data_IF_687561854300
#
_entry.id   IF_687561854300
#
_cell.length_a   1.000
_cell.length_b   1.000
_cell.length_c   1.000
_cell.angle_alpha   90.00
_cell.angle_beta   90.00
_cell.angle_gamma   90.00
#
_symmetry.space_group_name_H-M   'P 1'
#
loop_
_entity.id
_entity.type
_entity.pdbx_description
1 polymer ?
#
# COMPACT_ATOMS: atom_id res chain seq x y z
N UNK A 1 -2.01 21.06 1.77
CA UNK A 1 -2.15 19.70 2.66
C UNK A 1 -0.53 19.65 2.97
N UNK A 2 0.08 19.47 4.15
CA UNK A 2 1.61 19.31 4.52
C UNK A 2 1.86 17.85 4.09
N UNK A 3 3.32 18.17 3.39
CA UNK A 3 4.05 17.16 2.80
C UNK A 3 5.03 16.56 4.35
N UNK A 4 4.69 14.82 4.55
CA UNK A 4 4.90 14.14 5.22
C UNK A 4 5.98 13.02 4.90
N UNK A 5 7.49 14.03 4.57
CA UNK A 5 8.30 12.72 3.88
C UNK A 5 9.05 12.37 5.57
N UNK A 6 9.56 11.08 5.20
CA UNK A 6 10.25 10.81 6.96
C UNK A 6 11.43 9.49 5.65
N UNK A 7 12.29 10.04 5.96
CA UNK A 7 13.25 9.47 5.11
C UNK A 7 13.78 8.60 6.32
N UNK A 8 14.35 8.68 7.26
CA UNK A 8 13.98 7.42 8.23
C UNK A 8 13.44 6.60 8.74
N UNK A 9 12.31 6.68 8.45
CA UNK A 9 11.65 5.27 8.89
C UNK A 9 11.70 4.22 7.39
N UNK A 10 11.67 3.38 7.65
CA UNK A 10 11.70 2.01 6.76
C UNK A 10 10.12 2.12 6.38
N UNK A 11 8.90 2.46 6.53
CA UNK A 11 7.80 2.34 6.73
C UNK A 11 7.35 3.31 5.48
N UNK A 12 7.74 4.08 5.32
CA UNK A 12 8.00 5.09 4.44
C UNK A 12 9.01 4.52 3.20
N UNK A 13 9.96 4.36 3.45
CA UNK A 13 10.82 3.57 2.10
C UNK A 13 10.29 2.11 1.48
N UNK A 14 9.32 1.49 2.43
CA UNK A 14 8.42 0.83 1.97
C UNK A 14 7.46 1.04 0.80
N UNK A 15 7.06 2.34 0.93
CA UNK A 15 5.56 2.53 0.29
C UNK A 15 6.99 4.08 -1.09
N UNK A 16 7.48 4.28 -0.77
CA UNK A 16 8.26 5.28 -1.85
C UNK A 16 9.22 3.84 -2.57
N UNK A 17 9.35 3.15 -2.57
CA UNK A 17 9.91 1.68 -3.50
C UNK A 17 8.77 1.33 -3.94
N UNK A 18 7.85 1.13 -3.29
CA UNK A 18 6.66 0.61 -4.46
C UNK A 18 5.93 1.68 -4.84
N UNK A 19 6.13 2.80 -4.69
CA UNK A 19 5.77 4.01 -5.75
C UNK A 19 6.50 4.05 -6.95
N UNK A 20 7.83 3.73 -6.55
CA UNK A 20 8.84 3.79 -7.95
C UNK A 20 8.53 2.83 -9.15
N UNK A 21 8.12 1.49 -8.24
CA UNK A 21 8.08 0.30 -9.30
C UNK A 21 6.65 0.48 -9.84
N UNK A 22 5.40 1.10 -9.37
CA UNK A 22 4.02 1.18 -10.28
C UNK A 22 4.26 2.42 -11.22
N UNK A 23 5.40 3.67 -10.62
CA UNK A 23 5.56 4.19 -12.37
C UNK A 23 5.96 3.52 -13.41
N UNK A 24 7.53 2.91 -13.02
CA UNK A 24 8.29 2.12 -14.07
C UNK A 24 6.89 1.13 -14.47
N UNK A 25 5.97 -0.06 -14.03
CA UNK A 25 5.27 -0.53 -14.27
C UNK A 25 4.25 -0.27 -15.06
N UNK A 26 3.77 1.19 -15.20
CA UNK A 26 2.86 1.90 -15.64
C UNK A 26 3.56 2.82 -16.99
N UNK A 27 4.88 2.73 -16.67
CA UNK A 27 5.56 3.64 -17.99
C UNK A 27 5.95 2.55 -19.17
N UNK A 28 5.61 1.11 -18.66
CA UNK A 28 5.80 0.52 -19.50
C UNK A 28 7.23 -0.91 -19.75
N UNK A 29 7.19 -0.95 -18.32
CA UNK A 29 8.47 -2.02 -17.93
C UNK A 29 7.40 -3.14 -16.89
N UNK A 30 6.26 -4.09 -17.51
CA UNK A 30 5.75 -5.45 -17.37
C UNK A 30 6.92 -6.35 -15.90
N UNK A 31 7.52 -6.37 -16.13
CA UNK A 31 8.53 -6.72 -14.87
C UNK A 31 7.95 -5.97 -12.95
N UNK A 32 7.56 -4.67 -13.60
CA UNK A 32 7.45 -3.69 -12.27
C UNK A 32 5.90 -4.12 -11.76
N UNK A 33 5.12 -4.46 -12.66
CA UNK A 33 4.09 -5.35 -11.31
C UNK A 33 4.52 -6.45 -10.66
N UNK A 34 5.62 -7.31 -11.25
CA UNK A 34 5.87 -8.63 -9.99
C UNK A 34 6.67 -8.14 -9.12
N UNK A 35 6.90 -6.75 -9.31
CA UNK A 35 7.93 -6.35 -8.35
C UNK A 35 7.01 -5.51 -7.22
N UNK A 36 5.98 -4.77 -7.59
CA UNK A 36 5.22 -4.51 -6.81
C UNK A 36 4.34 -5.71 -6.15
N UNK A 37 4.09 -6.55 -6.31
CA UNK A 37 3.10 -7.29 -5.90
C UNK A 37 4.38 -8.31 -4.63
N UNK A 38 6.01 -8.60 -5.18
CA UNK A 38 7.04 -8.88 -4.23
C UNK A 38 7.34 -8.22 -3.07
N UNK A 39 7.28 -6.47 -3.57
CA UNK A 39 7.31 -5.96 -2.22
C UNK A 39 6.10 -5.74 -1.23
N UNK A 40 4.68 -6.15 -2.01
CA UNK A 40 3.97 -5.75 -1.12
C UNK A 40 3.71 -7.15 -0.60
N UNK A 41 3.97 -8.16 -0.86
CA UNK A 41 4.15 -9.20 0.10
C UNK A 41 5.04 -9.55 0.74
N UNK A 42 6.32 -8.99 1.03
CA UNK A 42 7.36 -8.92 2.12
C UNK A 42 6.30 -7.84 3.39
N UNK A 43 5.91 -6.69 2.95
CA UNK A 43 5.03 -5.43 3.68
C UNK A 43 4.28 -6.22 4.39
N UNK A 44 2.93 -7.35 3.79
CA UNK A 44 2.11 -7.93 4.73
C UNK A 44 2.85 -8.95 5.86
N UNK A 45 3.86 -9.66 5.37
CA UNK A 45 4.97 -10.28 6.60
C UNK A 45 5.70 -9.76 7.28
N UNK A 46 5.84 -8.51 7.07
CA UNK A 46 7.01 -7.74 8.09
C UNK A 46 6.14 -7.45 9.34
N UNK A 47 4.45 -7.07 8.92
CA UNK A 47 3.81 -5.95 9.29
C UNK A 47 2.74 -7.23 10.20
N UNK A 48 2.69 -8.51 9.78
CA UNK A 48 2.02 -9.44 10.60
C UNK A 48 3.06 -9.90 11.51
N UNK A 49 4.31 -10.03 11.04
CA UNK A 49 5.33 -10.44 12.72
C UNK A 49 5.62 -9.09 13.60
N UNK A 50 5.57 -8.02 12.95
CA UNK A 50 5.46 -6.74 13.62
C UNK A 50 4.31 -6.70 14.67
N UNK A 51 3.14 -6.65 14.34
CA UNK A 51 2.01 -6.45 14.79
C UNK A 51 1.11 -7.63 15.64
N UNK A 52 1.62 -8.88 15.01
CA UNK A 52 1.15 -10.32 15.86
C UNK A 52 -0.26 -10.36 15.74
N UNK A 53 -0.61 -9.58 14.68
CA UNK A 53 -2.30 -9.57 14.45
C UNK A 53 -2.77 -9.21 13.35
N UNK A 54 -3.77 -9.81 12.29
CA UNK A 54 -4.36 -9.44 10.79
C UNK A 54 -5.40 -8.70 11.46
N UNK A 55 -6.11 -8.63 12.96
CA UNK A 55 -6.67 -7.31 12.79
C UNK A 55 -6.04 -5.61 13.32
N UNK A 56 -4.78 -5.77 13.41
CA UNK A 56 -4.07 -3.93 13.34
C UNK A 56 -4.16 -3.37 12.04
N UNK A 57 -4.53 -2.38 12.49
CA UNK A 57 -5.00 -1.26 11.23
C UNK A 57 -3.75 -1.44 10.37
N UNK A 58 -2.43 -1.19 10.88
CA UNK A 58 -1.35 -1.42 9.66
C UNK A 58 -1.10 -2.58 8.62
N UNK A 59 -1.56 -3.76 9.54
CA UNK A 59 -1.64 -5.00 8.90
C UNK A 59 -2.68 -5.40 7.82
N UNK A 60 -4.13 -4.66 8.31
CA UNK A 60 -5.06 -4.48 7.09
C UNK A 60 -5.43 -3.91 6.27
N UNK A 61 -4.79 -2.75 6.09
CA UNK A 61 -4.14 -1.65 4.90
C UNK A 61 -3.23 -2.37 3.93
N UNK A 62 -2.41 -3.00 4.42
CA UNK A 62 -1.28 -3.91 3.23
C UNK A 62 -1.92 -5.21 3.00
N UNK A 63 -2.57 -6.11 3.58
CA UNK A 63 -3.07 -7.01 3.16
C UNK A 63 -4.54 -6.40 1.84
N UNK A 64 -5.16 -5.45 2.25
CA UNK A 64 -6.31 -5.16 1.38
C UNK A 64 -4.95 -4.44 -0.18
N UNK A 65 -4.04 -3.65 -0.02
CA UNK A 65 -3.25 -3.17 -0.80
C UNK A 65 -2.45 -4.49 -1.25
N UNK A 66 -1.96 -5.36 -1.03
CA UNK A 66 -1.31 -6.88 -1.46
C UNK A 66 -2.28 -7.43 -2.93
N UNK A 67 -3.92 -7.46 -1.94
CA UNK A 67 -4.86 -7.85 -2.40
C UNK A 67 -5.32 -7.24 -4.19
N UNK A 68 -4.76 -5.99 -4.04
CA UNK A 68 -5.18 -4.96 -5.53
C UNK A 68 -3.66 -5.59 -6.10
N UNK A 69 -2.34 -5.36 -5.56
CA UNK A 69 -1.50 -5.74 -6.60
C UNK A 69 -1.86 -6.85 -7.44
N UNK A 70 -2.46 -7.28 -6.83
CA UNK A 70 -2.38 -9.18 -7.56
C UNK A 70 -3.56 -9.34 -8.74
N UNK A 71 -3.97 -7.64 -8.59
CA UNK A 71 -4.75 -7.38 -10.23
C UNK A 71 -3.72 -7.26 -11.48
N UNK A 72 -2.21 -7.03 -10.86
CA UNK A 72 -1.73 -6.89 -11.81
C UNK A 72 -1.09 -7.91 -13.09
N UNK A 73 -1.59 -9.19 -12.51
CA UNK A 73 -1.70 -10.13 -13.47
C UNK A 73 -2.44 -10.88 -14.72
N UNK A 74 -3.49 -9.27 -14.34
CA UNK A 74 -4.21 -9.41 -15.59
C UNK A 74 -4.05 -8.64 -16.11
N UNK A 75 -3.86 -8.75 -17.67
CA UNK A 75 -3.82 -8.09 -18.35
C UNK A 75 -4.48 -6.81 -19.13
N UNK A 76 -5.59 -7.27 -19.14
CA UNK A 76 -6.23 -6.55 -19.11
C UNK A 76 -6.82 -5.30 -18.33
N UNK A 77 -7.15 -5.50 -17.12
CA UNK A 77 -7.19 -4.53 -15.27
C UNK A 77 -6.01 -4.09 -15.30
N UNK A 78 -5.36 -4.49 -14.93
CA UNK A 78 -3.52 -4.21 -14.46
C UNK A 78 -3.78 -2.92 -14.62
N UNK A 79 -3.61 -1.82 -15.81
CA UNK A 79 -2.89 -0.92 -15.87
C UNK A 79 -4.62 0.24 -14.91
N UNK A 80 -5.27 -0.25 -15.05
CA UNK A 80 -6.61 0.88 -14.58
C UNK A 80 -6.52 0.37 -12.88
N UNK A 81 -6.29 -0.86 -12.40
CA UNK A 81 -6.02 -0.86 -10.84
C UNK A 81 -4.78 -0.19 -10.20
N UNK A 82 -3.70 -0.50 -11.20
CA UNK A 82 -2.19 0.19 -10.83
C UNK A 82 -2.14 1.62 -11.02
N UNK A 83 -3.09 2.15 -11.59
CA UNK A 83 -3.37 3.83 -11.79
C UNK A 83 -3.86 4.14 -10.39
N UNK A 84 -4.93 3.60 -10.13
CA UNK A 84 -5.64 3.28 -8.81
C UNK A 84 -4.69 3.88 -7.40
N UNK A 85 -4.00 2.06 -7.76
CA UNK A 85 -2.95 2.36 -6.95
C UNK A 85 -1.71 3.50 -6.61
N UNK A 86 -1.61 3.72 -8.06
CA UNK A 86 -0.14 5.08 -8.02
C UNK A 86 -0.92 6.08 -7.30
N UNK A 87 -2.54 6.92 -7.65
CA UNK A 87 -2.58 7.70 -6.75
C UNK A 87 -2.87 7.91 -5.20
N UNK A 88 -3.39 6.40 -4.65
CA UNK A 88 -3.43 5.89 -3.25
C UNK A 88 -1.80 5.86 -2.33
N UNK A 89 -0.66 5.26 -3.29
CA UNK A 89 0.68 4.90 -3.11
C UNK A 89 1.18 6.59 -3.13
N UNK A 90 0.65 7.72 -3.97
CA UNK A 90 1.73 9.04 -3.66
C UNK A 90 0.96 9.60 -2.46
N UNK A 91 -0.75 9.17 -2.08
CA UNK A 91 -1.25 10.04 -0.79
C UNK A 91 -0.89 9.56 0.67
N UNK A 92 -0.26 7.76 -0.25
CA UNK A 92 0.50 7.35 1.66
C UNK A 92 1.57 8.05 2.18
N UNK A 93 2.45 8.04 1.18
CA UNK A 93 4.04 8.56 0.89
C UNK A 93 4.19 9.90 1.00
N UNK A 94 3.56 10.86 0.80
CA UNK A 94 3.57 11.99 0.86
C UNK A 94 3.02 12.83 1.52
N UNK A 95 1.40 12.47 2.04
CA UNK A 95 0.37 12.71 2.89
C UNK A 95 0.26 11.60 3.99
N UNK A 96 0.87 11.04 4.17
CA UNK A 96 0.41 9.79 5.49
C UNK A 96 -0.93 9.91 5.64
N UNK A 97 -2.07 9.98 4.18
CA UNK A 97 -3.16 9.46 4.08
C UNK A 97 -3.31 8.14 3.24
N UNK A 98 -4.33 7.38 3.47
CA UNK A 98 -4.56 6.11 2.35
C UNK A 98 -6.09 5.93 2.19
N UNK A 99 -6.85 6.21 1.45
CA UNK A 99 -8.00 5.98 1.03
C UNK A 99 -8.64 4.54 1.75
N UNK A 100 -8.14 3.67 1.57
CA UNK A 100 -8.18 2.08 2.53
C UNK A 100 -8.08 2.22 3.74
N UNK A 101 -7.37 3.54 4.68
CA UNK A 101 -7.64 3.80 5.61
C UNK A 101 -9.00 4.12 6.20
N UNK A 102 -9.48 5.30 5.32
CA UNK A 102 -11.09 5.92 5.92
C UNK A 102 -11.79 4.75 5.56
N UNK A 103 -11.50 4.00 4.66
CA UNK A 103 -12.42 2.91 4.36
C UNK A 103 -12.77 1.87 5.34
N UNK A 104 -11.46 1.56 6.37
CA UNK A 104 -11.35 0.61 7.09
C UNK A 104 -12.04 1.14 8.50
N UNK A 105 -11.49 2.55 8.71
CA UNK A 105 -12.02 3.09 9.68
C UNK A 105 -13.50 2.52 10.02
N UNK A 106 -14.57 2.68 9.07
CA UNK A 106 -15.86 2.54 9.02
C UNK A 106 -16.20 1.18 9.26
N UNK A 107 -15.23 0.38 9.14
CA UNK A 107 -15.76 -1.24 9.25
C UNK A 107 -16.00 -1.73 10.93
N UNK A 108 -16.97 -2.18 10.90
CA UNK A 108 -17.77 -2.35 12.60
C UNK A 108 -16.56 -2.94 13.71
N UNK A 109 -15.78 -4.11 12.53
CA UNK A 109 -14.21 -3.91 14.21
C UNK A 109 -13.42 -3.19 14.34
N UNK A 110 -13.46 -1.57 13.53
CA UNK A 110 -12.38 -0.92 13.60
C UNK A 110 -13.04 0.44 13.95
N UNK A 111 -14.21 0.67 14.93
CA UNK A 111 -14.76 1.59 15.56
C UNK A 111 -13.91 1.83 16.58
N UNK A 112 -13.44 2.62 16.63
CA UNK A 112 -13.08 3.96 18.43
C UNK A 112 -11.62 3.29 17.92
N UNK A 113 -10.78 2.48 16.89
CA UNK A 113 -9.42 2.52 17.05
C UNK A 113 -8.77 3.60 16.20
N UNK A 114 -8.05 4.14 16.71
CA UNK A 114 -7.13 4.93 15.95
C UNK A 114 -6.22 4.87 14.98
N UNK A 115 -6.22 5.47 13.50
CA UNK A 115 -5.92 5.54 12.56
C UNK A 115 -4.17 5.76 12.28
N UNK A 116 -3.36 4.44 12.16
CA UNK A 116 -2.13 4.30 12.46
C UNK A 116 -1.58 4.11 11.05
N UNK A 117 -0.84 4.42 10.34
CA UNK A 117 -0.38 4.59 8.94
C UNK A 117 1.34 4.29 9.02
N UNK A 118 1.78 4.77 9.71
CA UNK A 118 2.65 4.53 10.55
C UNK A 118 3.34 5.22 11.69
#
# INVERSE_FOLDING_TARGET
>A
MELKINATDIRWWFWAATLAFIVAAIAGWPPGYYAVIGISAVQVIFFLAQEKSLSAFPTQIRLVYFAFTLFGLWPEVRIFIYIILLLGTIMVTFFGRCSIALVLKHMPWNRGREVRLN
#
